data_IF_835034725070
#
_entry.id   IF_835034725070
#
_cell.length_a   1.000
_cell.length_b   1.000
_cell.length_c   1.000
_cell.angle_alpha   90.00
_cell.angle_beta   90.00
_cell.angle_gamma   90.00
#
_symmetry.space_group_name_H-M   'P 1'
#
loop_
_entity.id
_entity.type
_entity.pdbx_description
1 polymer ?
#
# COMPACT_ATOMS: atom_id res chain seq x y z
N UNK A 1 4.18 0.49 35.70
CA UNK A 1 4.12 -0.62 34.19
C UNK A 1 3.66 0.85 33.17
N UNK A 2 2.50 1.28 33.56
CA UNK A 2 1.86 1.96 32.29
C UNK A 2 3.04 3.22 31.93
N UNK A 3 3.55 3.74 32.88
CA UNK A 3 4.14 5.51 32.98
C UNK A 3 5.27 5.00 31.37
N UNK A 4 6.19 3.31 31.62
CA UNK A 4 7.43 3.29 30.73
C UNK A 4 7.04 3.05 29.45
N UNK A 5 5.83 2.16 29.31
CA UNK A 5 4.72 2.15 27.98
C UNK A 5 4.47 3.55 27.46
N UNK A 6 4.02 4.45 27.97
CA UNK A 6 3.83 5.58 27.71
C UNK A 6 4.56 6.56 26.89
N UNK A 7 5.85 6.65 27.82
CA UNK A 7 7.20 7.31 27.70
C UNK A 7 7.61 6.56 26.43
N UNK A 8 8.51 5.43 26.36
CA UNK A 8 8.43 4.71 25.16
C UNK A 8 7.61 4.76 23.66
N UNK A 9 6.46 4.81 23.44
CA UNK A 9 5.42 5.20 22.80
C UNK A 9 5.22 6.80 22.61
N UNK A 10 5.61 7.31 23.19
CA UNK A 10 5.80 8.76 22.93
C UNK A 10 7.18 9.10 22.41
N UNK A 11 8.57 8.41 22.76
CA UNK A 11 9.52 8.07 21.54
C UNK A 11 9.53 7.72 20.36
N UNK A 12 8.44 6.80 19.96
CA UNK A 12 8.17 6.31 18.68
C UNK A 12 7.43 7.09 17.99
N UNK A 13 6.53 7.43 18.12
CA UNK A 13 5.69 8.73 17.62
C UNK A 13 6.56 10.13 17.20
N UNK A 14 7.41 10.49 18.12
CA UNK A 14 8.53 11.25 17.74
C UNK A 14 9.64 11.00 16.37
N UNK A 15 10.26 9.81 16.90
CA UNK A 15 10.65 9.37 15.90
C UNK A 15 10.44 9.14 14.39
N UNK A 16 9.50 8.43 14.70
CA UNK A 16 8.45 7.32 13.35
C UNK A 16 8.35 8.41 12.44
N UNK A 17 7.76 9.75 12.28
CA UNK A 17 7.51 10.63 11.11
C UNK A 17 8.80 11.14 10.54
N UNK A 18 10.15 11.66 10.76
CA UNK A 18 11.02 11.90 10.32
C UNK A 18 11.54 10.86 9.49
N UNK A 19 11.65 10.10 10.47
CA UNK A 19 12.38 8.35 9.19
C UNK A 19 11.37 8.11 7.88
N UNK A 20 10.32 7.62 8.12
CA UNK A 20 8.73 7.80 6.99
C UNK A 20 9.40 8.97 6.29
N UNK A 21 9.35 10.62 6.51
CA UNK A 21 9.39 11.67 5.58
C UNK A 21 10.98 10.87 4.45
N UNK A 22 12.09 10.74 5.29
CA UNK A 22 13.65 10.70 4.62
C UNK A 22 13.20 9.27 3.72
N UNK A 23 12.24 8.30 4.35
CA UNK A 23 12.23 6.93 3.33
C UNK A 23 11.75 7.21 2.22
N UNK A 24 10.42 8.19 2.16
CA UNK A 24 9.34 8.15 1.04
C UNK A 24 10.40 9.38 0.34
N UNK A 25 10.80 10.44 0.79
CA UNK A 25 12.07 11.17 -0.12
C UNK A 25 12.96 10.23 -0.69
N UNK A 26 13.53 9.87 -0.31
CA UNK A 26 14.78 8.94 -0.87
C UNK A 26 13.90 7.52 -1.89
N UNK A 27 12.49 7.02 -1.58
CA UNK A 27 12.29 5.96 -2.98
C UNK A 27 11.98 7.09 -3.72
N UNK A 28 11.22 8.90 -3.31
CA UNK A 28 10.89 9.05 -4.44
C UNK A 28 11.81 9.98 -5.88
N UNK A 29 12.81 9.81 -4.85
CA UNK A 29 14.33 10.11 -5.75
C UNK A 29 14.64 9.30 -6.48
N UNK A 30 14.67 7.95 -6.28
CA UNK A 30 15.26 6.97 -6.96
C UNK A 30 14.24 6.68 -8.23
N UNK A 31 12.75 7.03 -8.25
CA UNK A 31 11.76 7.17 -8.66
C UNK A 31 11.79 7.41 -10.81
N UNK A 32 12.10 6.08 -11.15
CA UNK A 32 12.51 6.55 -12.96
C UNK A 32 11.23 6.61 -13.54
N UNK A 33 10.96 8.02 -14.16
CA UNK A 33 9.81 7.65 -14.85
C UNK A 33 9.83 7.27 -16.00
N UNK A 34 11.18 7.24 -16.48
CA UNK A 34 11.58 7.38 -18.25
C UNK A 34 11.71 6.02 -18.31
N UNK A 35 11.77 5.19 -17.17
CA UNK A 35 11.87 3.42 -16.92
C UNK A 35 9.97 3.34 -17.38
N UNK A 36 9.32 4.18 -16.11
CA UNK A 36 7.77 3.64 -16.77
C UNK A 36 7.22 3.90 -17.81
N UNK A 37 7.80 4.81 -18.60
CA UNK A 37 7.03 4.68 -20.09
C UNK A 37 7.56 3.35 -20.71
N UNK A 38 8.49 2.75 -20.22
CA UNK A 38 9.43 1.07 -21.20
C UNK A 38 8.40 -0.05 -20.40
N UNK A 39 8.18 0.15 -19.05
CA UNK A 39 7.71 -0.84 -18.43
C UNK A 39 6.12 -0.25 -18.07
N UNK A 40 5.51 0.32 -19.29
CA UNK A 40 4.09 1.09 -18.65
C UNK A 40 3.02 -0.33 -18.77
N UNK A 41 2.94 -0.50 -19.29
CA UNK A 41 1.84 -1.85 -19.70
C UNK A 41 1.81 -2.75 -18.84
N UNK A 42 3.01 -3.53 -18.65
CA UNK A 42 3.65 -3.52 -17.32
C UNK A 42 3.00 -3.69 -15.99
N UNK A 43 3.38 -2.16 -15.66
CA UNK A 43 2.70 -1.46 -14.56
C UNK A 43 1.58 -1.34 -14.54
N UNK A 44 0.48 -1.28 -15.61
CA UNK A 44 -0.79 -1.08 -15.36
C UNK A 44 -1.21 -2.24 -15.29
N UNK A 45 -0.75 -3.59 -15.84
CA UNK A 45 -1.60 -5.02 -15.20
C UNK A 45 -1.24 -5.27 -13.74
N UNK A 46 0.28 -5.00 -13.42
CA UNK A 46 0.24 -5.06 -12.30
C UNK A 46 -0.81 -4.15 -11.19
N UNK A 47 -0.74 -3.39 -11.14
CA UNK A 47 -2.11 -2.48 -10.47
C UNK A 47 -3.21 -2.75 -10.52
N UNK A 48 -3.73 -3.22 -12.25
CA UNK A 48 -4.97 -3.54 -12.15
C UNK A 48 -5.13 -5.04 -11.90
N UNK A 49 -4.31 -6.11 -11.40
CA UNK A 49 -4.17 -7.39 -11.41
C UNK A 49 -4.14 -7.63 -9.39
N UNK A 50 -3.51 -6.84 -9.45
CA UNK A 50 -3.67 -6.77 -7.74
C UNK A 50 -5.16 -5.93 -6.76
N UNK A 51 -5.09 -5.00 -7.30
CA UNK A 51 -6.63 -4.19 -7.24
C UNK A 51 -7.23 -5.70 -7.54
N UNK A 52 -7.64 -6.03 -8.96
CA UNK A 52 -8.68 -7.38 -8.85
C UNK A 52 -8.57 -8.43 -7.80
N UNK A 53 -7.20 -8.77 -7.41
CA UNK A 53 -6.85 -10.37 -6.43
C UNK A 53 -7.07 -9.45 -4.56
N UNK A 54 -7.12 -8.73 -4.90
CA UNK A 54 -7.43 -8.33 -3.16
C UNK A 54 -8.99 -7.90 -3.05
N UNK A 55 -9.58 -7.36 -4.40
CA UNK A 55 -11.02 -7.57 -3.75
C UNK A 55 -12.00 -8.85 -3.89
N UNK A 56 -11.44 -9.80 -5.04
CA UNK A 56 -11.71 -11.07 -5.34
C UNK A 56 -11.35 -11.78 -3.96
N UNK A 57 -9.84 -11.84 -3.72
CA UNK A 57 -9.58 -12.82 -2.68
C UNK A 57 -10.29 -12.50 -1.26
N UNK A 58 -10.09 -11.01 -1.10
CA UNK A 58 -10.92 -10.82 0.45
C UNK A 58 -12.71 -11.20 0.41
N UNK A 59 -13.15 -11.01 -0.79
CA UNK A 59 -14.87 -11.31 -0.70
C UNK A 59 -14.76 -12.79 -0.54
N UNK A 60 -14.03 -13.99 -1.29
CA UNK A 60 -13.73 -15.37 -2.00
C UNK A 60 -13.79 -15.46 -0.11
N UNK A 61 -12.66 -15.52 0.85
CA UNK A 61 -12.23 -16.03 2.25
C UNK A 61 -13.20 -14.97 2.72
N UNK A 62 -14.14 -14.24 2.62
CA UNK A 62 -15.10 -13.50 3.52
C UNK A 62 -16.13 -14.54 3.30
N UNK A 63 -16.43 -14.80 2.10
CA UNK A 63 -17.72 -16.02 1.71
C UNK A 63 -17.47 -17.08 2.23
N UNK A 64 -16.44 -17.57 2.12
CA UNK A 64 -15.58 -18.93 2.69
C UNK A 64 -16.09 -19.35 4.08
N UNK A 65 -15.44 -17.73 4.59
CA UNK A 65 -15.46 -17.92 5.91
C UNK A 65 -17.14 -17.11 6.69
N UNK A 66 -18.22 -17.10 5.99
CA UNK A 66 -19.37 -15.98 6.42
C UNK A 66 -19.44 -15.49 6.92
N UNK A 67 -18.09 -14.59 6.93
CA UNK A 67 -18.17 -13.33 7.40
C UNK A 67 -19.27 -12.16 7.22
N UNK A 68 -19.56 -11.48 7.99
CA UNK A 68 -20.58 -10.12 7.91
C UNK A 68 -20.25 -9.83 6.40
N UNK A 69 -21.71 -9.46 5.67
CA UNK A 69 -21.84 -9.07 4.24
C UNK A 69 -21.15 -7.45 4.14
N UNK A 70 -21.31 -7.07 4.89
CA UNK A 70 -20.11 -5.49 4.93
C UNK A 70 -18.98 -5.67 4.41
N UNK A 71 -18.26 -6.87 5.01
CA UNK A 71 -16.95 -7.61 5.35
C UNK A 71 -16.53 -7.82 3.77
N UNK A 72 -17.86 -8.74 3.11
CA UNK A 72 -17.59 -9.47 1.85
C UNK A 72 -17.63 -8.00 0.80
N UNK A 73 -18.37 -7.09 1.33
CA UNK A 73 -18.52 -6.17 0.07
C UNK A 73 -17.35 -5.18 0.04
N UNK A 74 -16.90 -4.68 1.20
CA UNK A 74 -16.32 -3.46 1.77
C UNK A 74 -14.84 -4.08 1.80
N UNK A 75 -13.92 -5.04 2.15
CA UNK A 75 -13.21 -5.28 2.64
C UNK A 75 -11.80 -4.92 1.77
N UNK A 76 -11.93 -5.68 0.77
CA UNK A 76 -11.06 -5.76 -0.44
C UNK A 76 -11.08 -4.21 -0.82
N UNK A 77 -11.66 -3.19 -1.21
CA UNK A 77 -11.38 -1.70 -1.48
C UNK A 77 -10.31 -1.44 -0.29
N UNK A 78 -10.92 -1.48 1.15
CA UNK A 78 -9.85 -1.38 2.45
C UNK A 78 -8.66 -1.59 2.68
N UNK A 79 -8.28 -2.83 1.59
CA UNK A 79 -6.95 -3.23 1.45
C UNK A 79 -6.28 -2.75 0.19
N UNK A 80 -6.70 -1.65 -0.87
CA UNK A 80 -6.25 -1.37 -1.95
C UNK A 80 -4.87 -0.40 -1.42
N UNK A 81 -4.67 0.20 -0.45
CA UNK A 81 -3.19 0.47 -0.03
C UNK A 81 -2.60 -0.11 -0.08
N UNK A 82 -1.00 0.45 -0.34
CA UNK A 82 0.60 -0.11 -0.07
C UNK A 82 1.31 0.79 -0.14
N UNK A 83 2.46 0.45 1.09
CA UNK A 83 3.36 1.14 1.35
C UNK A 83 4.77 1.12 1.47
N UNK A 84 5.58 1.35 2.60
CA UNK A 84 6.70 0.95 2.60
C UNK A 84 7.42 -0.48 2.89
N UNK A 85 6.46 -1.85 3.18
CA UNK A 85 6.85 -2.91 2.81
C UNK A 85 7.29 -3.08 1.84
N UNK A 86 6.38 -3.00 0.38
CA UNK A 86 6.82 -2.93 -0.92
C UNK A 86 7.75 -2.72 -1.47
N UNK A 87 8.24 -1.27 -0.62
CA UNK A 87 9.17 -0.38 -1.64
C UNK A 87 10.17 -1.36 -1.18
N UNK A 88 10.78 -1.54 0.50
CA UNK A 88 11.34 -2.47 0.97
C UNK A 88 11.88 -3.84 0.42
N UNK A 89 10.78 -4.68 -0.13
CA UNK A 89 10.93 -5.79 -1.02
C UNK A 89 11.53 -5.60 -2.20
N UNK A 90 11.15 -4.55 -2.56
CA UNK A 90 11.89 -4.27 -4.28
C UNK A 90 13.10 -3.35 -4.40
N UNK A 91 13.60 -3.03 -3.16
CA UNK A 91 14.36 -2.84 -2.66
C UNK A 91 15.87 -4.04 -2.96
N UNK A 92 15.16 -4.54 -1.93
CA UNK A 92 15.54 -6.39 -1.99
C UNK A 92 15.79 -6.89 -2.76
N UNK A 93 14.93 -6.70 -4.31
CA UNK A 93 14.78 -7.43 -5.59
C UNK A 93 16.16 -6.88 -6.22
N UNK A 94 15.95 -5.38 -6.02
CA UNK A 94 17.30 -5.28 -7.64
C UNK A 94 19.21 -5.49 -6.76
N UNK A 95 18.57 -6.08 -5.25
CA UNK A 95 20.17 -6.73 -5.21
C UNK A 95 20.37 -8.01 -5.12
N UNK A 96 19.12 -9.15 -5.37
CA UNK A 96 19.26 -10.91 -5.20
C UNK A 96 18.68 -11.04 -6.77
N UNK A 97 18.32 -10.06 -7.05
CA UNK A 97 17.54 -10.52 -8.99
C UNK A 97 18.77 -9.70 -9.97
N UNK A 98 18.79 -10.26 -11.07
CA UNK A 98 19.56 -9.53 -12.09
C UNK A 98 19.35 -8.10 -12.87
N UNK A 99 19.73 -7.12 -12.88
CA UNK A 99 20.04 -5.72 -12.34
C UNK A 99 18.81 -5.30 -13.31
N UNK A 100 18.48 -5.31 -14.35
CA UNK A 100 17.37 -5.36 -15.59
C UNK A 100 16.42 -5.37 -14.96
N UNK A 101 15.50 -6.90 -14.27
CA UNK A 101 14.29 -6.74 -13.50
C UNK A 101 14.28 -6.47 -12.60
N UNK A 102 15.37 -6.34 -11.10
CA UNK A 102 15.50 -5.55 -10.37
C UNK A 102 14.66 -4.13 -10.22
N UNK A 103 15.66 -3.48 -11.29
CA UNK A 103 15.33 -2.31 -11.56
C UNK A 103 14.05 -1.76 -12.30
N UNK A 104 13.35 -2.98 -13.31
CA UNK A 104 11.96 -2.97 -13.19
C UNK A 104 10.88 -3.17 -12.16
N UNK A 105 11.21 -3.63 -11.80
CA UNK A 105 10.49 -4.13 -10.25
C UNK A 105 10.34 -2.91 -9.22
N UNK A 106 11.29 -2.37 -9.03
CA UNK A 106 11.84 -1.42 -8.07
C UNK A 106 10.66 -0.10 -8.57
N UNK A 107 10.55 0.48 -10.13
CA UNK A 107 10.07 1.01 -11.12
C UNK A 107 8.74 0.57 -10.87
N UNK A 108 7.96 -0.13 -11.28
CA UNK A 108 6.94 -0.71 -10.93
C UNK A 108 6.49 -0.57 -9.51
N UNK A 109 6.86 -1.03 -8.73
CA UNK A 109 6.66 -0.80 -7.33
C UNK A 109 6.67 0.55 -6.64
N UNK A 110 7.69 1.67 -7.07
CA UNK A 110 7.29 2.74 -6.79
C UNK A 110 6.12 3.68 -7.39
N UNK A 111 5.95 3.22 -8.61
CA UNK A 111 4.74 4.00 -9.32
C UNK A 111 3.37 3.53 -8.91
N UNK A 112 3.05 2.20 -8.66
CA UNK A 112 2.08 1.90 -8.36
C UNK A 112 2.01 2.33 -6.71
N UNK A 113 3.09 1.90 -5.46
CA UNK A 113 2.75 3.01 -4.60
C UNK A 113 2.33 4.33 -4.67
N UNK A 114 2.76 5.49 -5.00
CA UNK A 114 2.82 6.43 -5.48
C UNK A 114 1.25 6.67 -6.04
N UNK A 115 0.32 5.91 -7.00
CA UNK A 115 -0.83 5.77 -7.16
C UNK A 115 -1.99 5.20 -6.01
N UNK A 116 -1.15 4.26 -5.15
CA UNK A 116 -1.81 3.78 -4.12
C UNK A 116 -2.05 4.36 -2.96
N UNK A 117 -0.90 5.42 -2.41
CA UNK A 117 -0.80 6.85 -1.53
C UNK A 117 -1.69 7.17 -2.09
N UNK A 118 -1.99 8.12 -3.24
CA UNK A 118 -2.87 8.93 -3.39
C UNK A 118 -4.39 8.41 -3.92
N UNK A 119 -4.98 7.39 -4.24
CA UNK A 119 -5.89 7.39 -4.71
C UNK A 119 -6.65 6.31 -3.40
N UNK A 120 -5.82 5.45 -2.36
CA UNK A 120 -6.05 4.49 -1.41
C UNK A 120 -6.42 4.99 -0.49
N UNK A 121 -6.20 5.99 0.30
CA UNK A 121 -6.75 6.91 0.95
C UNK A 121 -8.72 7.15 1.67
N UNK A 122 -8.43 8.16 -0.37
CA UNK A 122 -10.11 7.93 -0.71
C UNK A 122 -10.62 7.21 -0.80
N UNK A 123 -10.47 5.72 -1.08
CA UNK A 123 -11.38 4.64 -1.49
C UNK A 123 -10.92 3.99 -0.32
N UNK A 124 -10.74 3.67 0.92
CA UNK A 124 -10.69 2.92 2.12
C UNK A 124 -11.52 3.98 2.76
N UNK A 125 -11.31 5.59 2.97
CA UNK A 125 -12.38 6.31 3.69
C UNK A 125 -14.20 5.75 2.96
N UNK A 126 -14.23 6.10 1.12
CA UNK A 126 -15.45 5.35 0.97
C UNK A 126 -15.81 3.98 1.35
N UNK A 127 -15.12 3.46 1.67
CA UNK A 127 -15.42 1.92 1.95
C UNK A 127 -15.96 1.33 2.96
N UNK A 128 -15.26 2.24 3.93
CA UNK A 128 -15.80 2.44 5.62
C UNK A 128 -16.79 3.46 5.91
N UNK A 129 -16.70 4.05 5.40
CA UNK A 129 -18.37 5.17 5.09
C UNK A 129 -19.24 4.16 4.59
N UNK A 130 -19.19 3.09 3.19
CA UNK A 130 -20.02 2.33 2.85
C UNK A 130 -20.49 1.07 4.11
N UNK A 131 -19.35 0.55 4.75
CA UNK A 131 -19.70 0.07 5.43
C UNK A 131 -20.26 0.39 6.99
N UNK A 132 -20.70 1.84 6.82
CA UNK A 132 -21.04 2.42 8.08
C UNK A 132 -20.12 2.36 9.57
N UNK A 133 -19.40 1.97 8.89
CA UNK A 133 -17.87 1.88 10.48
C UNK A 133 -17.53 3.25 10.26
N UNK A 134 -17.18 4.32 9.59
CA UNK A 134 -17.28 5.91 9.75
C UNK A 134 -18.99 6.67 9.75
N UNK A 135 -18.54 7.51 10.23
CA UNK A 135 -19.89 8.37 10.26
C UNK A 135 -18.85 10.04 9.77
N UNK A 136 -19.43 10.36 9.00
CA UNK A 136 -19.66 11.71 8.13
C UNK A 136 -20.33 12.61 9.34
N UNK A 137 -19.81 13.40 10.24
CA UNK A 137 -20.25 14.36 11.12
C UNK A 137 -20.25 15.42 10.16
N UNK A 138 -21.09 15.63 9.60
CA UNK A 138 -21.39 17.13 8.57
C UNK A 138 -21.67 18.19 9.56
#
# INVERSE_FOLDING_TARGET
>A
TSNKYDEVNGLINYITPPIFIMFFVLSGAELNLSLLLKVGIIGIIYILSRVAGKIFGSWFGAKVTHADPKIQKYLGYALIPQAGVAIGLSLIATQVLNPEMGSQIRTIILVATLIYELIGPIVTKKALQAAGEIELNR
#
